data_IF_732385338742
#
_entry.id   IF_732385338742
#
_cell.length_a   1.000
_cell.length_b   1.000
_cell.length_c   1.000
_cell.angle_alpha   90.00
_cell.angle_beta   90.00
_cell.angle_gamma   90.00
#
_symmetry.space_group_name_H-M   'P 1'
#
loop_
_entity.id
_entity.type
_entity.pdbx_description
1 polymer ?
#
# COMPACT_ATOMS: atom_id res chain seq x y z
N UNK A 1 5.83 -60.01 22.44
CA UNK A 1 5.46 -58.35 22.81
C UNK A 1 6.99 -58.18 22.28
N UNK A 2 6.93 -57.91 21.09
CA UNK A 2 8.26 -56.92 20.83
C UNK A 2 7.87 -55.27 20.31
N UNK A 3 8.73 -54.79 20.56
CA UNK A 3 8.22 -53.14 20.91
C UNK A 3 9.16 -52.90 19.36
N UNK A 4 7.88 -51.66 18.89
CA UNK A 4 8.09 -50.74 17.23
C UNK A 4 9.43 -49.65 17.64
N UNK A 5 9.69 -49.72 16.84
CA UNK A 5 10.49 -48.78 16.11
C UNK A 5 9.92 -47.91 15.32
N UNK A 6 10.24 -46.53 16.28
CA UNK A 6 9.54 -45.25 15.76
C UNK A 6 10.53 -44.55 15.19
N UNK A 7 10.85 -44.79 13.83
CA UNK A 7 10.90 -43.28 13.23
C UNK A 7 11.02 -42.29 13.60
N UNK A 8 11.59 -40.75 13.40
CA UNK A 8 11.18 -39.56 13.43
C UNK A 8 11.48 -39.16 11.82
N UNK A 9 10.22 -39.00 11.52
CA UNK A 9 9.82 -38.07 10.15
C UNK A 9 9.50 -36.56 10.67
N UNK A 10 10.77 -35.97 10.57
CA UNK A 10 10.86 -34.63 10.87
C UNK A 10 12.43 -33.91 10.26
N UNK A 11 12.19 -33.83 9.52
CA UNK A 11 12.82 -32.58 8.61
C UNK A 11 12.69 -32.39 6.91
N UNK A 12 11.86 -32.81 6.34
CA UNK A 12 11.53 -32.43 4.72
C UNK A 12 10.80 -31.02 4.77
N UNK A 13 9.99 -30.60 5.35
CA UNK A 13 9.19 -29.30 5.00
C UNK A 13 9.90 -27.78 5.79
N UNK A 14 11.08 -28.33 6.82
CA UNK A 14 11.89 -26.71 6.84
C UNK A 14 12.98 -26.63 6.12
N UNK A 15 12.92 -27.19 4.46
CA UNK A 15 14.00 -27.05 3.68
C UNK A 15 13.28 -26.22 2.45
N UNK A 16 11.44 -26.82 2.81
CA UNK A 16 11.09 -25.98 1.86
C UNK A 16 10.38 -24.50 2.05
N UNK A 17 9.97 -24.39 3.26
CA UNK A 17 9.77 -22.99 3.86
C UNK A 17 11.00 -22.00 3.82
N UNK A 18 12.18 -22.35 3.67
CA UNK A 18 13.44 -21.37 3.03
C UNK A 18 13.65 -21.09 2.05
N UNK A 19 13.33 -21.76 0.88
CA UNK A 19 13.35 -21.67 -0.36
C UNK A 19 12.15 -20.76 -0.49
N UNK A 20 10.98 -21.19 -0.19
CA UNK A 20 9.98 -20.19 -0.61
C UNK A 20 10.30 -18.74 -0.01
N UNK A 21 10.73 -18.63 1.40
CA UNK A 21 11.13 -17.57 2.38
C UNK A 21 12.15 -16.93 1.33
N UNK A 22 13.30 -17.31 0.93
CA UNK A 22 14.30 -16.44 0.42
C UNK A 22 13.76 -16.12 -1.43
N UNK A 23 12.68 -17.22 -2.13
CA UNK A 23 11.77 -16.80 -3.54
C UNK A 23 11.51 -15.68 -3.42
N UNK A 24 10.77 -15.43 -2.28
CA UNK A 24 9.57 -13.95 -2.14
C UNK A 24 10.78 -13.05 -1.72
N UNK A 25 11.66 -13.24 -0.75
CA UNK A 25 12.93 -11.99 -0.84
C UNK A 25 13.36 -11.53 -1.72
N UNK A 26 13.89 -12.52 -2.89
CA UNK A 26 14.37 -11.89 -3.92
C UNK A 26 12.80 -11.74 -4.98
N UNK A 27 12.15 -12.44 -4.77
CA UNK A 27 10.92 -11.65 -5.77
C UNK A 27 10.95 -10.03 -4.93
N UNK A 28 10.79 -9.27 -3.72
CA UNK A 28 10.60 -8.27 -3.30
C UNK A 28 11.98 -7.33 -3.43
N UNK A 29 13.28 -8.17 -3.54
CA UNK A 29 14.25 -6.95 -4.15
C UNK A 29 14.04 -6.72 -5.54
N UNK A 30 13.83 -8.16 -6.08
CA UNK A 30 13.80 -7.46 -7.88
C UNK A 30 12.69 -6.31 -8.10
N UNK A 31 11.87 -6.81 -7.07
CA UNK A 31 10.79 -5.69 -7.79
C UNK A 31 10.74 -4.12 -7.23
N UNK A 32 11.51 -4.44 -5.70
CA UNK A 32 12.26 -2.84 -5.57
C UNK A 32 13.32 -2.58 -6.20
N UNK A 33 14.15 -3.04 -7.19
CA UNK A 33 15.24 -2.64 -7.82
C UNK A 33 14.10 -2.29 -9.39
N UNK A 34 13.37 -2.72 -9.72
CA UNK A 34 12.47 -2.29 -10.98
C UNK A 34 11.62 -1.49 -10.37
N UNK A 35 11.40 -0.57 -9.65
CA UNK A 35 10.31 0.04 -9.23
C UNK A 35 11.67 1.56 -9.14
N UNK A 36 13.09 0.99 -8.62
CA UNK A 36 13.59 2.36 -8.75
C UNK A 36 14.43 2.79 -10.12
N UNK A 37 14.12 1.50 -11.13
CA UNK A 37 14.59 1.38 -12.68
C UNK A 37 13.65 1.99 -13.61
N UNK A 38 12.50 2.23 -13.72
CA UNK A 38 11.59 2.64 -14.36
C UNK A 38 11.03 4.11 -14.72
N UNK A 39 11.88 4.23 -15.72
CA UNK A 39 11.42 5.92 -15.71
C UNK A 39 9.92 6.32 -16.07
N UNK A 40 9.15 5.09 -16.29
CA UNK A 40 7.12 5.43 -16.03
C UNK A 40 6.60 5.61 -15.01
N UNK A 41 7.19 5.43 -13.89
CA UNK A 41 6.52 6.05 -12.87
C UNK A 41 5.95 7.50 -12.89
N UNK A 42 4.96 7.89 -13.90
CA UNK A 42 4.37 8.99 -14.34
C UNK A 42 3.07 9.17 -12.98
N UNK A 43 4.10 9.76 -12.02
CA UNK A 43 3.03 10.66 -11.03
C UNK A 43 2.36 11.74 -12.15
N UNK A 44 1.15 11.88 -11.83
CA UNK A 44 0.60 12.94 -12.87
C UNK A 44 0.64 14.24 -12.19
N UNK A 45 1.35 15.74 -12.63
CA UNK A 45 1.53 16.50 -12.23
C UNK A 45 0.62 17.33 -11.41
N UNK A 46 -1.01 16.76 -11.52
CA UNK A 46 -1.91 17.21 -10.27
C UNK A 46 -1.80 17.06 -9.12
N UNK A 47 -1.29 15.63 -9.06
CA UNK A 47 -0.81 14.92 -7.68
C UNK A 47 0.03 15.76 -6.96
N UNK A 48 0.22 16.11 -7.06
CA UNK A 48 1.28 18.17 -6.20
C UNK A 48 0.70 18.79 -5.27
N UNK A 49 -0.15 17.38 -4.67
CA UNK A 49 -0.77 18.15 -3.26
C UNK A 49 0.63 17.46 -2.14
N UNK A 50 1.59 17.99 -2.68
CA UNK A 50 3.07 17.52 -1.69
C UNK A 50 3.09 18.10 -0.66
N UNK A 51 1.91 17.91 0.62
CA UNK A 51 1.84 17.82 1.87
C UNK A 51 3.04 17.91 2.32
N UNK A 52 3.62 18.81 2.95
CA UNK A 52 4.75 19.21 3.38
C UNK A 52 5.08 18.27 4.44
N UNK A 53 6.63 17.96 4.70
CA UNK A 53 6.41 16.69 6.39
C UNK A 53 5.85 17.36 7.72
N UNK A 54 5.34 16.61 8.06
CA UNK A 54 4.00 16.34 9.38
C UNK A 54 4.38 15.60 10.04
N UNK A 55 3.51 15.63 11.37
CA UNK A 55 3.61 14.70 12.29
C UNK A 55 1.90 15.12 12.54
N UNK A 56 1.22 13.17 12.23
CA UNK A 56 0.11 13.11 12.49
C UNK A 56 0.28 12.54 13.86
N UNK A 57 -1.01 12.65 15.10
CA UNK A 57 -1.24 11.75 16.12
C UNK A 57 -2.65 11.49 15.93
N UNK A 58 -2.78 10.29 16.57
CA UNK A 58 -3.61 9.59 16.94
C UNK A 58 -4.15 8.80 18.01
N UNK A 59 -5.11 8.68 18.97
CA UNK A 59 -5.21 7.84 19.95
C UNK A 59 -5.34 6.78 19.82
N UNK A 60 -5.60 6.01 18.68
CA UNK A 60 -6.03 4.65 18.39
C UNK A 60 -5.46 4.92 16.52
N UNK A 61 -3.96 4.81 16.93
CA UNK A 61 -3.72 3.80 15.82
C UNK A 61 -2.96 2.34 15.53
N UNK A 62 -3.14 1.93 14.34
CA UNK A 62 -2.97 0.94 14.11
C UNK A 62 -1.59 0.50 13.67
N UNK A 63 -0.62 -0.30 14.51
CA UNK A 63 0.47 -0.65 14.64
C UNK A 63 0.26 -2.74 14.32
N UNK A 64 1.55 -2.81 13.97
CA UNK A 64 1.68 -4.49 14.01
C UNK A 64 1.41 -4.93 15.37
N UNK A 65 2.32 -3.90 16.28
CA UNK A 65 1.83 -4.60 17.45
C UNK A 65 0.64 -4.36 18.54
N UNK A 66 -0.27 -3.71 17.63
CA UNK A 66 -1.61 -3.34 17.98
C UNK A 66 -2.13 -2.22 18.02
N UNK A 67 -2.94 -1.89 18.66
CA UNK A 67 -3.65 0.02 18.56
C UNK A 67 -3.11 0.38 19.79
N UNK A 68 -2.84 1.60 19.89
CA UNK A 68 -2.10 2.26 20.70
C UNK A 68 -2.31 3.96 20.20
N UNK A 69 -1.69 4.61 20.88
CA UNK A 69 -1.54 6.69 21.02
C UNK A 69 -0.28 6.12 20.70
N UNK A 70 -0.11 6.89 19.51
CA UNK A 70 1.11 6.95 18.63
C UNK A 70 1.17 8.26 18.11
N UNK A 71 2.38 8.86 17.21
CA UNK A 71 2.63 9.74 16.08
C UNK A 71 3.17 8.69 15.05
N UNK A 72 2.75 9.21 13.91
CA UNK A 72 3.10 8.80 11.92
C UNK A 72 3.78 10.02 11.68
N UNK A 73 5.22 10.22 11.78
CA UNK A 73 5.91 11.05 10.98
C UNK A 73 6.17 10.82 9.21
N UNK A 74 5.77 11.49 8.73
CA UNK A 74 5.39 11.81 7.03
C UNK A 74 6.49 12.89 6.45
N UNK A 75 7.21 12.71 5.47
CA UNK A 75 8.64 12.91 5.06
C UNK A 75 7.52 13.54 3.79
N UNK A 76 8.54 14.43 2.76
CA UNK A 76 8.39 15.56 1.76
C UNK A 76 7.42 15.00 0.69
N UNK A 77 8.41 13.37 0.88
CA UNK A 77 8.17 12.93 -0.42
C UNK A 77 6.98 11.43 0.14
N UNK A 78 6.25 11.93 0.63
CA UNK A 78 5.01 11.13 1.40
C UNK A 78 5.40 9.71 1.94
N UNK A 79 6.64 9.67 2.03
CA UNK A 79 6.83 8.41 2.86
C UNK A 79 6.93 8.13 4.38
N UNK A 80 6.66 7.36 5.42
CA UNK A 80 6.61 7.18 6.41
C UNK A 80 8.57 6.93 6.79
N UNK A 81 8.80 8.16 7.63
CA UNK A 81 10.54 8.14 8.12
C UNK A 81 10.12 7.65 9.63
N UNK A 82 8.83 7.53 10.13
CA UNK A 82 8.95 7.20 11.54
C UNK A 82 7.59 7.26 12.09
N UNK A 83 7.44 5.46 12.79
CA UNK A 83 6.25 5.57 13.66
C UNK A 83 6.21 4.79 14.72
N UNK A 84 5.73 5.50 15.76
CA UNK A 84 6.31 5.13 17.26
C UNK A 84 4.76 5.50 18.34
N UNK A 85 4.60 4.53 19.06
CA UNK A 85 3.62 4.88 20.18
C UNK A 85 4.29 5.62 21.33
N UNK A 86 3.71 6.66 21.49
CA UNK A 86 4.15 8.06 22.73
C UNK A 86 2.89 8.66 22.58
N UNK A 87 3.30 9.26 24.07
CA UNK A 87 2.32 10.39 24.11
C UNK A 87 1.78 11.48 23.36
N UNK A 88 1.05 11.95 23.69
CA UNK A 88 0.57 13.49 22.69
C UNK A 88 1.66 14.64 22.92
N UNK A 89 1.79 15.03 24.19
CA UNK A 89 2.65 15.53 24.69
C UNK A 89 4.55 15.78 24.00
N UNK A 90 4.64 14.45 23.90
CA UNK A 90 5.91 14.14 23.46
C UNK A 90 5.45 13.95 21.80
N UNK A 91 4.88 13.74 21.27
CA UNK A 91 4.69 14.07 19.88
C UNK A 91 4.55 15.23 19.55
N UNK A 92 3.71 16.20 20.35
CA UNK A 92 4.13 17.74 19.66
C UNK A 92 5.16 18.31 19.99
N UNK A 93 5.78 17.63 20.79
CA UNK A 93 7.58 18.07 21.36
C UNK A 93 7.97 17.96 20.09
N UNK A 94 8.37 16.78 19.58
CA UNK A 94 8.71 16.24 18.64
C UNK A 94 8.61 17.26 16.88
N UNK A 95 7.13 17.83 16.84
CA UNK A 95 7.10 18.11 15.88
C UNK A 95 7.37 19.68 16.08
N UNK A 96 7.21 20.24 17.32
CA UNK A 96 7.85 21.90 17.48
C UNK A 96 9.16 21.87 17.81
N UNK A 97 10.12 20.58 17.63
CA UNK A 97 11.26 20.97 17.98
C UNK A 97 12.12 20.76 16.44
N UNK A 98 11.28 19.63 15.38
CA UNK A 98 11.62 20.09 14.07
C UNK A 98 10.88 21.48 13.16
N UNK A 99 10.10 21.77 13.73
CA UNK A 99 9.18 22.93 12.72
C UNK A 99 8.14 22.53 12.34
N UNK A 100 8.08 21.46 12.42
CA UNK A 100 6.67 20.55 11.64
C UNK A 100 5.17 20.92 11.68
N UNK A 101 4.75 20.30 10.80
CA UNK A 101 2.56 20.79 10.99
C UNK A 101 2.63 19.30 11.91
N UNK A 102 1.85 19.97 12.85
CA UNK A 102 1.34 18.71 13.77
C UNK A 102 -0.45 19.02 13.89
N UNK A 103 -0.70 17.21 13.65
CA UNK A 103 -2.75 17.23 12.70
C UNK A 103 -2.51 16.43 14.17
N UNK A 104 -3.48 16.50 14.58
CA UNK A 104 -4.29 15.81 15.79
C UNK A 104 -5.62 15.62 15.52
N UNK A 105 -5.56 13.87 15.41
CA UNK A 105 -7.01 12.95 15.17
C UNK A 105 -7.69 12.90 16.09
N UNK A 106 -7.11 12.90 17.38
CA UNK A 106 -8.02 12.49 18.65
C UNK A 106 -8.31 10.93 19.08
N UNK A 107 -9.50 10.75 19.25
CA UNK A 107 -9.87 9.75 19.34
C UNK A 107 -10.30 8.93 18.14
N UNK A 108 -10.50 8.99 17.03
CA UNK A 108 -10.52 8.76 15.96
C UNK A 108 -9.50 7.50 15.71
N UNK A 109 -9.75 6.60 14.54
CA UNK A 109 -8.97 5.28 14.19
C UNK A 109 -7.95 5.75 13.08
N UNK A 110 -6.86 5.94 13.58
CA UNK A 110 -5.47 5.95 12.13
C UNK A 110 -5.07 4.42 11.75
N UNK A 111 -5.39 3.99 10.37
CA UNK A 111 -4.84 2.95 10.17
C UNK A 111 -4.40 2.99 8.28
N UNK A 112 -3.34 1.91 8.78
CA UNK A 112 -2.69 1.71 7.01
C UNK A 112 -4.26 1.91 6.05
N UNK A 113 -4.09 2.47 5.02
CA UNK A 113 -4.51 2.59 3.47
C UNK A 113 -4.55 1.09 3.01
N UNK A 114 -6.14 0.88 2.94
CA UNK A 114 -6.58 -0.51 2.51
C UNK A 114 -5.84 -0.83 1.23
N UNK A 115 -5.81 -1.95 0.43
CA UNK A 115 -5.32 -2.47 -0.31
C UNK A 115 -6.36 -3.40 -0.89
N UNK A 116 -7.18 -3.08 -2.15
CA UNK A 116 -7.89 -3.40 -2.78
C UNK A 116 -7.88 -4.72 -3.76
N UNK A 117 -7.77 -6.15 -4.00
CA UNK A 117 -7.28 -6.80 -4.90
C UNK A 117 -7.96 -6.93 -6.07
N UNK A 118 -8.92 -6.67 -6.14
CA UNK A 118 -10.33 -7.66 -7.04
C UNK A 118 -11.69 -6.35 -7.55
N UNK A 119 -10.66 -5.34 -8.18
CA UNK A 119 -11.62 -4.19 -8.58
C UNK A 119 -12.22 -3.95 -10.03
N UNK A 120 -13.29 -3.66 -10.61
CA UNK A 120 -13.96 -3.73 -12.17
C UNK A 120 -14.28 -2.33 -12.25
N UNK A 121 -12.81 -1.60 -12.87
CA UNK A 121 -12.92 -0.19 -13.48
C UNK A 121 -13.79 0.07 -14.68
N UNK A 122 -13.10 -1.31 -15.72
CA UNK A 122 -13.79 -0.99 -17.04
C UNK A 122 -13.57 0.28 -17.55
N UNK A 123 -12.80 1.05 -17.81
CA UNK A 123 -12.45 2.10 -18.08
C UNK A 123 -12.62 1.97 -19.94
N UNK A 124 -12.31 1.61 -20.48
CA UNK A 124 -12.14 1.33 -21.80
C UNK A 124 -13.63 -0.07 -22.25
N UNK A 125 -13.39 0.99 -23.42
CA UNK A 125 -14.62 0.05 -24.42
C UNK A 125 -16.03 0.78 -24.20
N UNK A 126 -16.29 1.99 -24.01
CA UNK A 126 -16.98 2.73 -24.37
C UNK A 126 -18.77 2.65 -23.61
N UNK A 127 -18.87 1.65 -22.51
CA UNK A 127 -19.87 1.15 -21.78
C UNK A 127 -20.92 2.05 -21.42
N UNK A 128 -20.33 2.74 -20.80
CA UNK A 128 -20.67 3.80 -19.54
C UNK A 128 -20.64 2.82 -18.27
N UNK A 129 -19.94 2.34 -18.46
CA UNK A 129 -19.37 1.96 -16.40
C UNK A 129 -18.43 2.95 -15.84
N UNK A 130 -18.10 2.64 -14.69
CA UNK A 130 -17.72 2.93 -13.58
C UNK A 130 -16.49 4.28 -13.80
N UNK A 131 -15.58 3.48 -14.56
CA UNK A 131 -14.37 4.40 -14.76
C UNK A 131 -13.50 4.67 -13.66
N UNK A 132 -12.47 5.47 -14.17
CA UNK A 132 -11.53 5.39 -12.86
C UNK A 132 -11.68 6.28 -12.19
N UNK A 133 -12.21 7.61 -12.19
CA UNK A 133 -12.35 8.91 -11.35
C UNK A 133 -13.57 8.70 -10.85
N UNK A 134 -14.67 8.07 -11.13
CA UNK A 134 -15.49 7.66 -9.74
C UNK A 134 -15.13 6.13 -9.42
N UNK A 135 -14.49 5.29 -9.69
CA UNK A 135 -13.99 4.07 -8.87
C UNK A 135 -13.01 4.41 -7.85
N UNK A 136 -12.13 5.46 -7.71
CA UNK A 136 -10.79 5.88 -7.20
C UNK A 136 -11.78 7.03 -6.33
N UNK A 137 -12.67 7.81 -6.45
CA UNK A 137 -13.47 8.47 -5.52
C UNK A 137 -14.14 7.87 -4.24
N UNK A 138 -14.65 6.39 -4.85
CA UNK A 138 -15.40 5.31 -4.16
C UNK A 138 -14.73 4.77 -2.72
N UNK A 139 -13.44 4.50 -3.62
CA UNK A 139 -12.34 3.77 -3.04
C UNK A 139 -11.84 4.66 -1.87
N UNK A 140 -11.69 6.33 -1.96
CA UNK A 140 -10.60 6.98 -1.20
C UNK A 140 -11.92 6.84 -0.16
N UNK A 141 -13.02 7.21 -0.37
CA UNK A 141 -14.38 6.92 0.90
C UNK A 141 -14.58 6.27 1.50
N UNK A 142 -14.30 4.64 1.02
CA UNK A 142 -13.77 3.99 1.63
C UNK A 142 -12.95 3.48 2.86
N UNK A 143 -11.74 4.02 2.32
CA UNK A 143 -10.44 4.16 2.96
C UNK A 143 -9.52 3.15 2.23
N UNK A 144 -9.76 3.00 1.05
CA UNK A 144 -9.25 2.34 0.12
C UNK A 144 -8.23 3.07 -0.78
N UNK A 145 -6.33 2.49 -0.54
CA UNK A 145 -6.03 4.06 -1.16
C UNK A 145 -4.74 2.89 -2.61
N UNK A 146 -5.41 1.55 -2.54
CA UNK A 146 -4.69 1.32 -3.69
C UNK A 146 -5.39 0.15 -3.97
N UNK A 147 -5.77 0.11 -4.75
CA UNK A 147 -7.00 -1.13 -6.31
C UNK A 147 -5.85 -1.37 -7.38
N UNK A 148 -6.36 -2.86 -7.15
CA UNK A 148 -5.69 -3.75 -8.46
C UNK A 148 -6.79 -3.82 -9.45
N UNK A 149 -6.98 -3.39 -10.67
CA UNK A 149 -7.96 -3.63 -11.71
C UNK A 149 -7.72 -5.15 -12.58
N UNK A 150 -9.24 -6.06 -12.46
CA UNK A 150 -9.31 -7.08 -13.00
C UNK A 150 -8.99 -6.60 -14.73
N UNK A 151 -8.32 -8.07 -15.14
CA UNK A 151 -7.79 -7.69 -16.52
C UNK A 151 -9.44 -8.30 -17.85
N UNK A 152 -10.19 -8.15 -17.10
CA UNK A 152 -11.74 -8.56 -17.78
C UNK A 152 -12.60 -7.45 -17.85
N UNK A 153 -13.28 -7.44 -18.61
CA UNK A 153 -14.37 -6.18 -18.86
C UNK A 153 -13.97 -5.09 -19.82
N UNK A 154 -12.22 -4.50 -19.79
CA UNK A 154 -12.36 -3.74 -19.94
C UNK A 154 -12.57 -4.19 -21.98
N UNK A 155 -12.38 -3.16 -22.67
CA UNK A 155 -12.25 -3.72 -24.40
C UNK A 155 -11.12 -2.20 -24.69
N UNK A 156 -10.15 -2.90 -25.30
CA UNK A 156 -9.21 -4.38 -25.35
C UNK A 156 -9.22 -4.87 -23.30
N UNK A 157 -9.19 -6.31 -23.52
CA UNK A 157 -9.26 -6.64 -22.29
C UNK A 157 -7.49 -6.69 -22.21
N UNK A 158 -7.05 -6.65 -20.30
CA UNK A 158 -5.45 -6.19 -20.69
C UNK A 158 -5.27 -7.24 -20.43
N UNK A 159 -4.74 -8.11 -21.68
CA UNK A 159 -4.22 -9.52 -21.19
C UNK A 159 -2.83 -9.81 -22.49
N UNK A 160 -2.42 -7.91 -22.89
CA UNK A 160 -1.50 -7.80 -23.41
C UNK A 160 -0.89 -6.44 -22.75
N UNK A 161 0.71 -6.56 -23.53
CA UNK A 161 1.22 -5.22 -23.09
C UNK A 161 0.34 -3.84 -23.52
N UNK A 162 0.45 -3.82 -25.15
CA UNK A 162 -0.91 -2.53 -25.34
C UNK A 162 -2.30 -2.76 -25.04
N UNK A 163 -2.65 -3.42 -24.32
CA UNK A 163 -3.76 -3.24 -23.63
C UNK A 163 -4.07 -2.68 -22.36
N UNK A 164 -2.62 -2.72 -21.44
CA UNK A 164 -2.08 -2.63 -20.35
C UNK A 164 -1.81 -1.03 -20.70
N UNK A 165 -0.98 -0.71 -21.92
CA UNK A 165 -0.65 1.11 -21.74
C UNK A 165 -2.05 1.60 -22.11
N UNK A 166 -2.86 1.42 -23.01
CA UNK A 166 -4.47 2.03 -23.13
C UNK A 166 -4.78 2.50 -21.79
N UNK A 167 -4.56 1.21 -20.59
CA UNK A 167 -5.61 1.16 -19.26
C UNK A 167 -4.63 2.13 -18.86
N UNK A 168 -3.56 2.60 -18.66
CA UNK A 168 -2.56 3.53 -17.83
C UNK A 168 -2.58 5.23 -19.07
N UNK A 169 -2.83 5.21 -20.46
CA UNK A 169 -2.79 6.43 -20.56
C UNK A 169 -4.60 6.73 -19.95
N UNK A 170 -5.56 5.65 -20.13
CA UNK A 170 -6.81 6.28 -20.12
C UNK A 170 -6.90 6.37 -18.59
N UNK A 171 -6.32 6.09 -17.40
CA UNK A 171 -5.97 6.12 -16.08
C UNK A 171 -5.38 7.57 -15.84
N UNK A 172 -4.58 7.82 -16.66
CA UNK A 172 -3.52 9.31 -16.56
C UNK A 172 -4.47 10.87 -17.03
N UNK A 173 -5.71 9.98 -17.76
CA UNK A 173 -6.67 11.11 -18.71
C UNK A 173 -7.65 11.41 -17.87
N UNK A 174 -8.15 10.14 -16.98
CA UNK A 174 -9.50 10.17 -16.23
C UNK A 174 -9.04 10.84 -14.72
N UNK A 175 -8.53 11.27 -13.85
CA UNK A 175 -7.64 11.63 -12.97
C UNK A 175 -7.69 13.25 -12.53
#
# INVERSE_FOLDING_TARGET
MPAGLRRKAGCRWAHAAHVLALWMLVLALLYKEQLHSSPHAHVHPRCEARERAAVHYCEHTVLPSGVTAAMIYVLDDGTIGEARSISRADALAFAAARRLAFHDHGAKHLSPGLIDAHVHISALGGRGWEGYRSATRAAAAGGVTTLIGMPLNSIPPTTTLHALQLEVEQAAADG
#
